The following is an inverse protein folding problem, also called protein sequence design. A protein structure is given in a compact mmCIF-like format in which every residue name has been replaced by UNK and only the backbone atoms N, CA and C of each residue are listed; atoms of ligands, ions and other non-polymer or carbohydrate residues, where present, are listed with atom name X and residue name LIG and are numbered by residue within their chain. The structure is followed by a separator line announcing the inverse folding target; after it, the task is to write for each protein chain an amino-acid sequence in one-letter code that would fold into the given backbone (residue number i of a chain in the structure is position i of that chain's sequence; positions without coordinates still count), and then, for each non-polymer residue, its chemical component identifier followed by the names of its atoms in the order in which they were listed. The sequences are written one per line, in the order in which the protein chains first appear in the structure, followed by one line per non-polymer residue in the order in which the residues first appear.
data_IF_858348227225
#
_entry.id   IF_858348227225
#
_cell.length_a   1.000
_cell.length_b   1.000
_cell.length_c   1.000
_cell.angle_alpha   90.00
_cell.angle_beta   90.00
_cell.angle_gamma   90.00
#
_symmetry.space_group_name_H-M   'P 1'
#
loop_
_entity.id
_entity.type
_entity.pdbx_description
1 polymer ?
2 non-polymer ?
3 non-polymer ?
4 non-polymer ?
5 water ?
#
# COMPACT_ATOMS: atom_id res chain seq x y z
N UNK A 6 -12.78 26.77 15.97
CA UNK A 6 -13.33 26.21 14.74
C UNK A 6 -13.30 24.69 14.79
N UNK A 7 -14.46 24.07 14.57
CA UNK A 7 -14.58 22.62 14.63
C UNK A 7 -14.21 21.96 13.31
N UNK A 8 -14.11 20.63 13.34
CA UNK A 8 -13.73 19.90 12.16
C UNK A 8 -14.89 19.98 11.18
N UNK A 9 -16.11 19.97 11.70
CA UNK A 9 -17.32 20.06 10.88
C UNK A 9 -17.41 21.37 10.13
N UNK A 10 -17.00 22.46 10.77
CA UNK A 10 -16.96 23.76 10.10
C UNK A 10 -15.89 23.79 9.01
N UNK A 11 -14.74 23.18 9.29
CA UNK A 11 -13.64 23.15 8.33
C UNK A 11 -14.04 22.33 7.12
N UNK A 12 -14.62 21.15 7.35
CA UNK A 12 -15.11 20.32 6.27
C UNK A 12 -16.26 21.00 5.49
N UNK A 13 -17.12 21.74 6.21
CA UNK A 13 -18.25 22.42 5.56
C UNK A 13 -17.80 23.47 4.56
N UNK A 14 -16.71 24.18 4.86
CA UNK A 14 -16.31 25.27 3.98
C UNK A 14 -15.26 24.87 2.96
N UNK A 15 -14.88 23.60 3.00
CA UNK A 15 -13.82 23.11 2.13
C UNK A 15 -14.26 23.14 0.68
N UNK A 16 -13.46 23.79 -0.14
CA UNK A 16 -13.68 23.77 -1.58
C UNK A 16 -12.78 22.71 -2.24
N UNK A 17 -13.31 22.01 -3.22
CA UNK A 17 -12.59 20.90 -3.83
C UNK A 17 -11.25 21.26 -4.53
N UNK A 18 -11.12 22.47 -5.08
CA UNK A 18 -9.92 22.74 -5.86
C UNK A 18 -8.67 23.22 -5.11
N UNK A 19 -8.67 23.07 -3.79
CA UNK A 19 -7.65 23.64 -2.91
C UNK A 19 -7.02 22.61 -1.96
N UNK A 20 -5.76 22.80 -1.60
CA UNK A 20 -5.10 21.97 -0.59
C UNK A 20 -5.74 22.27 0.75
N UNK A 21 -5.52 21.40 1.72
CA UNK A 21 -6.29 21.47 2.95
C UNK A 21 -5.77 22.52 3.92
N UNK A 22 -6.68 23.00 4.75
CA UNK A 22 -6.32 23.86 5.86
C UNK A 22 -5.32 23.16 6.77
N UNK A 23 -4.48 23.96 7.39
CA UNK A 23 -3.32 23.46 8.15
C UNK A 23 -3.62 22.23 9.02
N UNK A 24 -4.58 22.35 9.95
CA UNK A 24 -4.81 21.26 10.91
C UNK A 24 -5.00 19.86 10.30
N UNK A 25 -5.48 19.79 9.07
CA UNK A 25 -5.64 18.47 8.45
C UNK A 25 -4.30 17.76 8.35
N UNK A 26 -3.25 18.54 8.12
CA UNK A 26 -1.91 17.98 7.97
C UNK A 26 -1.13 17.92 9.28
N UNK A 27 -1.40 18.80 10.23
CA UNK A 27 -0.52 18.97 11.38
C UNK A 27 -1.15 18.73 12.76
N UNK A 28 -2.46 18.69 12.86
CA UNK A 28 -3.06 18.59 14.19
C UNK A 28 -3.24 17.15 14.64
N UNK A 29 -2.96 16.90 15.92
CA UNK A 29 -3.18 15.61 16.58
C UNK A 29 -4.65 15.21 16.52
N UNK A 30 -5.53 16.19 16.49
CA UNK A 30 -6.96 15.91 16.50
C UNK A 30 -7.43 15.32 15.17
N UNK A 31 -6.91 15.85 14.08
CA UNK A 31 -7.23 15.29 12.78
C UNK A 31 -6.52 13.93 12.62
N UNK A 32 -5.31 13.82 13.14
CA UNK A 32 -4.61 12.53 13.08
C UNK A 32 -5.43 11.44 13.80
N UNK A 33 -5.94 11.76 14.99
CA UNK A 33 -6.78 10.81 15.70
C UNK A 33 -8.02 10.42 14.89
N UNK A 34 -8.60 11.38 14.18
CA UNK A 34 -9.77 11.09 13.35
C UNK A 34 -9.38 10.23 12.13
N UNK A 35 -8.27 10.55 11.50
CA UNK A 35 -7.80 9.79 10.35
C UNK A 35 -7.55 8.36 10.75
N UNK A 36 -6.95 8.16 11.92
CA UNK A 36 -6.73 6.80 12.40
C UNK A 36 -8.08 6.13 12.64
N UNK A 37 -8.90 6.75 13.49
CA UNK A 37 -10.14 6.11 13.94
C UNK A 37 -11.08 5.82 12.77
N UNK A 38 -11.25 6.79 11.88
CA UNK A 38 -12.27 6.74 10.86
C UNK A 38 -11.80 6.31 9.47
N UNK A 39 -10.49 6.30 9.24
CA UNK A 39 -9.95 5.89 7.94
C UNK A 39 -9.11 4.62 8.07
N UNK A 40 -7.95 4.72 8.71
CA UNK A 40 -7.05 3.59 8.76
C UNK A 40 -7.62 2.41 9.54
N UNK A 41 -8.46 2.71 10.53
CA UNK A 41 -9.10 1.68 11.34
C UNK A 41 -10.42 1.14 10.75
N UNK A 42 -10.89 1.70 9.64
CA UNK A 42 -12.16 1.26 9.04
C UNK A 42 -12.03 0.71 7.60
N UNK A 43 -11.06 1.21 6.84
CA UNK A 43 -10.91 0.78 5.45
C UNK A 43 -9.99 -0.46 5.35
N UNK A 44 -10.04 -1.13 4.21
CA UNK A 44 -9.12 -2.22 3.91
C UNK A 44 -7.72 -1.65 3.65
N UNK A 45 -6.68 -2.38 4.07
CA UNK A 45 -5.31 -1.88 3.96
C UNK A 45 -4.38 -2.94 3.36
N UNK A 46 -3.51 -2.54 2.44
CA UNK A 46 -2.47 -3.45 1.96
C UNK A 46 -1.47 -3.73 3.06
N UNK A 47 -1.14 -5.00 3.24
CA UNK A 47 -0.17 -5.37 4.27
C UNK A 47 1.16 -5.86 3.67
N UNK A 48 1.15 -7.07 3.09
CA UNK A 48 2.36 -7.68 2.51
C UNK A 48 2.04 -8.59 1.33
N UNK A 49 3.01 -8.83 0.44
CA UNK A 49 2.79 -9.86 -0.58
C UNK A 49 2.58 -11.22 0.10
N UNK A 50 1.68 -12.05 -0.42
CA UNK A 50 1.48 -13.37 0.18
C UNK A 50 2.75 -14.24 0.11
N UNK A 51 3.62 -14.00 -0.87
CA UNK A 51 4.84 -14.80 -0.96
C UNK A 51 5.79 -14.67 0.26
N UNK A 52 5.57 -13.67 1.11
CA UNK A 52 6.32 -13.56 2.37
C UNK A 52 5.89 -14.64 3.37
N UNK A 53 4.70 -15.19 3.16
CA UNK A 53 4.20 -16.29 3.99
C UNK A 53 4.27 -17.58 3.19
N UNK A 54 5.47 -17.95 2.79
CA UNK A 54 5.67 -19.12 1.93
C UNK A 54 5.27 -20.41 2.61
N UNK A 55 5.92 -20.73 3.72
CA UNK A 55 5.68 -22.00 4.43
C UNK A 55 4.66 -21.81 5.52
N UNK A 56 4.01 -22.90 5.93
CA UNK A 56 3.16 -22.85 7.12
C UNK A 56 4.02 -22.53 8.33
N UNK A 57 3.48 -21.71 9.23
CA UNK A 57 4.27 -21.28 10.37
C UNK A 57 5.02 -20.01 10.03
N UNK A 58 5.07 -19.66 8.75
CA UNK A 58 5.55 -18.34 8.32
C UNK A 58 4.69 -17.24 8.95
N UNK A 59 5.33 -16.20 9.46
CA UNK A 59 4.60 -15.05 9.97
C UNK A 59 5.34 -13.77 9.66
N UNK A 60 4.58 -12.69 9.64
CA UNK A 60 5.12 -11.36 9.48
C UNK A 60 4.28 -10.46 10.38
N UNK A 61 4.91 -9.41 10.90
CA UNK A 61 4.25 -8.51 11.82
C UNK A 61 4.28 -7.11 11.27
N UNK A 62 3.30 -6.31 11.64
CA UNK A 62 3.26 -4.94 11.20
C UNK A 62 2.37 -4.16 12.15
N UNK A 63 2.66 -2.87 12.22
CA UNK A 63 1.94 -1.96 13.09
C UNK A 63 1.00 -1.15 12.21
N UNK A 64 -0.23 -0.96 12.65
CA UNK A 64 -1.13 -0.07 11.92
C UNK A 64 -1.69 0.96 12.89
N UNK A 65 -1.14 2.16 12.85
CA UNK A 65 -1.45 3.13 13.88
C UNK A 65 -0.92 2.56 15.18
N UNK A 66 -1.80 2.33 16.16
CA UNK A 66 -1.39 1.72 17.41
C UNK A 66 -1.56 0.20 17.40
N UNK A 67 -2.38 -0.31 16.47
CA UNK A 67 -2.64 -1.75 16.39
C UNK A 67 -1.37 -2.54 16.06
N UNK A 68 -1.20 -3.66 16.74
CA UNK A 68 -0.11 -4.57 16.47
C UNK A 68 -0.70 -5.80 15.81
N UNK A 69 -0.44 -5.97 14.52
CA UNK A 69 -0.99 -7.10 13.78
C UNK A 69 0.05 -8.17 13.45
N UNK A 70 -0.34 -9.44 13.55
CA UNK A 70 0.52 -10.51 13.09
C UNK A 70 -0.22 -11.33 12.05
N UNK A 71 0.46 -11.60 10.95
CA UNK A 71 -0.09 -12.38 9.85
C UNK A 71 0.69 -13.69 9.71
N UNK A 72 -0.01 -14.81 9.69
CA UNK A 72 0.63 -16.11 9.70
C UNK A 72 -0.01 -17.09 8.71
N UNK A 73 0.79 -17.99 8.15
CA UNK A 73 0.23 -19.06 7.31
C UNK A 73 -0.07 -20.31 8.16
N UNK A 74 -1.34 -20.66 8.26
CA UNK A 74 -1.79 -21.72 9.16
C UNK A 74 -1.44 -23.10 8.63
N UNK A 75 -1.70 -24.11 9.46
CA UNK A 75 -1.48 -25.51 9.11
C UNK A 75 -2.26 -25.93 7.86
N UNK A 76 -3.49 -25.41 7.73
CA UNK A 76 -4.35 -25.75 6.60
C UNK A 76 -4.02 -25.02 5.30
N UNK A 77 -2.91 -24.29 5.28
CA UNK A 77 -2.51 -23.55 4.10
C UNK A 77 -3.17 -22.18 3.94
N UNK A 78 -4.13 -21.88 4.82
CA UNK A 78 -4.79 -20.57 4.83
C UNK A 78 -3.90 -19.51 5.46
N UNK A 79 -4.02 -18.29 4.97
CA UNK A 79 -3.35 -17.14 5.56
C UNK A 79 -4.35 -16.37 6.43
N UNK A 80 -3.99 -16.20 7.71
CA UNK A 80 -4.86 -15.51 8.67
C UNK A 80 -4.13 -14.39 9.39
N UNK A 81 -4.90 -13.42 9.86
CA UNK A 81 -4.33 -12.29 10.58
C UNK A 81 -4.92 -12.22 11.97
N UNK A 82 -4.12 -11.71 12.90
CA UNK A 82 -4.52 -11.68 14.29
C UNK A 82 -3.94 -10.44 14.98
N UNK A 83 -4.63 -9.97 16.01
CA UNK A 83 -4.05 -8.99 16.88
C UNK A 83 -2.89 -9.61 17.66
N UNK A 84 -1.73 -8.98 17.57
CA UNK A 84 -0.48 -9.51 18.10
C UNK A 84 -0.37 -9.13 19.57
N UNK A 85 -1.38 -9.50 20.33
CA UNK A 85 -1.45 -9.18 21.74
C UNK A 85 -2.04 -10.36 22.48
N UNK A 86 -1.22 -10.94 23.36
CA UNK A 86 -1.59 -12.10 24.15
C UNK A 86 -2.82 -11.86 25.02
N UNK A 87 -3.70 -12.85 25.06
CA UNK A 87 -4.98 -12.70 25.76
C UNK A 87 -4.81 -12.78 27.25
N UNK A 88 -3.62 -13.10 27.69
CA UNK A 88 -3.33 -13.16 29.11
C UNK A 88 -3.13 -11.75 29.66
N UNK A 89 -1.92 -11.21 29.50
CA UNK A 89 -1.67 -9.84 29.96
C UNK A 89 -1.20 -8.89 28.85
N UNK A 90 -1.40 -9.29 27.59
CA UNK A 90 -1.31 -8.35 26.49
C UNK A 90 -0.06 -8.32 25.64
N UNK A 91 0.97 -9.07 26.04
CA UNK A 91 2.27 -8.96 25.41
C UNK A 91 2.20 -9.26 23.92
N UNK A 92 3.09 -8.64 23.16
CA UNK A 92 3.32 -9.06 21.79
C UNK A 92 3.67 -10.53 21.86
N UNK A 93 3.15 -11.32 20.94
CA UNK A 93 3.57 -12.70 20.83
C UNK A 93 4.73 -12.86 19.84
N UNK A 94 4.66 -12.18 18.71
CA UNK A 94 5.73 -12.25 17.73
C UNK A 94 6.48 -10.93 17.68
N UNK A 95 7.74 -10.95 18.12
CA UNK A 95 8.51 -9.72 18.23
C UNK A 95 9.26 -9.41 16.93
N UNK A 96 9.78 -10.45 16.28
CA UNK A 96 10.47 -10.28 15.01
C UNK A 96 9.55 -9.79 13.89
N UNK A 97 10.15 -9.13 12.89
CA UNK A 97 9.45 -8.66 11.70
C UNK A 97 8.85 -9.81 10.91
N UNK A 98 9.61 -10.90 10.84
CA UNK A 98 9.11 -12.12 10.20
C UNK A 98 9.85 -13.33 10.73
N UNK A 99 9.26 -14.50 10.56
CA UNK A 99 9.90 -15.74 10.97
C UNK A 99 9.03 -16.94 10.68
N UNK A 100 9.42 -18.08 11.22
CA UNK A 100 8.58 -19.29 11.18
C UNK A 100 8.49 -19.86 12.57
N UNK A 101 7.36 -20.50 12.88
CA UNK A 101 7.19 -21.13 14.18
C UNK A 101 6.28 -22.31 13.97
N UNK A 102 6.25 -23.21 14.96
CA UNK A 102 5.29 -24.29 14.91
C UNK A 102 3.98 -23.78 15.51
N UNK A 103 4.12 -23.07 16.62
CA UNK A 103 2.99 -22.52 17.35
C UNK A 103 3.27 -21.05 17.70
N UNK A 104 2.22 -20.28 17.94
CA UNK A 104 2.37 -18.94 18.49
C UNK A 104 2.54 -19.04 20.00
N UNK A 105 3.76 -18.83 20.49
CA UNK A 105 4.03 -18.98 21.90
C UNK A 105 4.42 -17.63 22.48
N UNK A 106 3.59 -17.11 23.36
CA UNK A 106 3.88 -15.84 24.00
C UNK A 106 5.15 -15.99 24.83
N UNK A 107 6.12 -15.08 24.65
CA UNK A 107 7.44 -15.17 25.30
C UNK A 107 7.37 -14.84 26.78
N UNK A 108 6.23 -14.33 27.22
CA UNK A 108 6.08 -13.95 28.61
C UNK A 108 5.82 -15.19 29.51
N UNK A 109 4.65 -15.78 29.36
CA UNK A 109 4.30 -16.93 30.19
C UNK A 109 3.92 -18.16 29.36
N UNK A 110 4.23 -18.11 28.07
CA UNK A 110 4.12 -19.30 27.21
C UNK A 110 2.69 -19.78 26.95
N UNK A 111 1.69 -18.92 27.14
CA UNK A 111 0.38 -19.21 26.60
C UNK A 111 0.68 -19.52 25.15
N UNK A 112 0.11 -20.62 24.65
CA UNK A 112 0.50 -21.14 23.36
C UNK A 112 -0.73 -21.22 22.47
N UNK A 113 -0.65 -20.61 21.29
CA UNK A 113 -1.77 -20.62 20.36
C UNK A 113 -1.47 -21.44 19.10
N UNK A 114 -2.50 -22.11 18.60
CA UNK A 114 -2.43 -22.75 17.29
C UNK A 114 -2.44 -21.64 16.24
N UNK A 115 -1.96 -21.95 15.03
CA UNK A 115 -1.76 -20.94 13.99
C UNK A 115 -3.06 -20.39 13.44
N UNK A 116 -4.17 -20.81 14.06
CA UNK A 116 -5.46 -20.29 13.69
C UNK A 116 -6.02 -19.45 14.83
N UNK A 117 -5.18 -19.17 15.83
CA UNK A 117 -5.56 -18.26 16.90
C UNK A 117 -6.06 -18.91 18.19
N UNK A 118 -6.37 -20.20 18.12
CA UNK A 118 -6.98 -20.90 19.25
C UNK A 118 -5.98 -21.13 20.37
N UNK A 119 -6.40 -20.86 21.61
CA UNK A 119 -5.53 -21.06 22.77
C UNK A 119 -5.55 -22.55 23.13
N UNK A 120 -4.42 -23.24 22.94
CA UNK A 120 -4.37 -24.68 23.15
C UNK A 120 -3.67 -25.09 24.45
N UNK A 121 -2.92 -24.16 25.02
CA UNK A 121 -2.26 -24.40 26.30
C UNK A 121 -1.95 -23.11 27.08
N UNK A 122 -2.42 -23.07 28.31
CA UNK A 122 -2.13 -21.97 29.21
C UNK A 122 -1.87 -22.54 30.60
N UNK A 123 -0.64 -22.36 31.07
CA UNK A 123 -0.19 -22.98 32.30
C UNK A 123 -0.98 -22.55 33.55
N UNK A 124 -1.45 -23.53 34.31
CA UNK A 124 -1.99 -23.31 35.65
C UNK A 124 -2.97 -22.14 35.77
N UNK A 125 -4.02 -22.16 34.97
CA UNK A 125 -5.02 -21.10 35.00
C UNK A 125 -6.24 -21.44 35.85
N UNK A 126 -6.26 -22.63 36.45
CA UNK A 126 -7.37 -22.98 37.31
C UNK A 126 -8.56 -23.55 36.56
N UNK A 127 -9.43 -24.27 37.29
CA UNK A 127 -10.56 -25.03 36.73
C UNK A 127 -11.61 -24.17 36.02
N UNK A 128 -11.72 -22.92 36.44
CA UNK A 128 -12.72 -22.02 35.88
C UNK A 128 -12.26 -21.27 34.63
N UNK A 129 -11.12 -21.68 34.08
CA UNK A 129 -10.57 -21.04 32.89
C UNK A 129 -11.14 -21.62 31.61
N UNK A 130 -11.77 -20.78 30.82
CA UNK A 130 -12.33 -21.21 29.55
C UNK A 130 -11.46 -20.73 28.40
N UNK A 131 -10.53 -21.55 27.96
CA UNK A 131 -9.63 -21.17 26.86
C UNK A 131 -10.38 -20.71 25.61
N UNK A 132 -11.62 -21.18 25.44
CA UNK A 132 -12.35 -20.84 24.22
C UNK A 132 -12.68 -19.37 24.18
N UNK A 133 -12.60 -18.72 25.33
CA UNK A 133 -12.85 -17.29 25.43
C UNK A 133 -11.57 -16.46 25.21
N UNK A 134 -10.41 -17.10 25.14
CA UNK A 134 -9.15 -16.36 25.10
C UNK A 134 -8.23 -16.74 23.95
N UNK A 135 -8.81 -17.03 22.80
CA UNK A 135 -8.04 -17.18 21.59
C UNK A 135 -7.67 -15.79 21.07
N UNK A 136 -6.66 -15.74 20.21
CA UNK A 136 -6.24 -14.46 19.63
C UNK A 136 -7.40 -13.82 18.87
N UNK A 137 -7.51 -12.50 18.97
CA UNK A 137 -8.54 -11.80 18.23
C UNK A 137 -8.17 -11.75 16.75
N UNK A 138 -9.09 -12.19 15.89
CA UNK A 138 -8.82 -12.22 14.46
C UNK A 138 -8.90 -10.80 13.85
N UNK A 139 -8.24 -10.67 12.69
CA UNK A 139 -8.22 -9.44 11.94
C UNK A 139 -8.72 -9.81 10.56
N UNK A 140 -9.72 -9.09 10.06
CA UNK A 140 -10.24 -9.41 8.74
C UNK A 140 -9.12 -9.36 7.70
N UNK A 141 -9.12 -10.35 6.80
CA UNK A 141 -8.06 -10.50 5.82
C UNK A 141 -8.58 -10.93 4.45
N UNK A 142 -8.04 -10.33 3.41
CA UNK A 142 -8.37 -10.73 2.05
C UNK A 142 -7.08 -11.01 1.33
N UNK A 143 -7.11 -11.97 0.42
CA UNK A 143 -5.98 -12.19 -0.47
C UNK A 143 -6.32 -11.70 -1.87
N UNK A 144 -5.73 -10.56 -2.24
CA UNK A 144 -5.94 -9.96 -3.55
C UNK A 144 -4.91 -10.49 -4.54
N UNK A 145 -5.12 -11.71 -5.03
CA UNK A 145 -4.24 -12.29 -6.05
C UNK A 145 -2.75 -12.23 -5.70
N UNK A 146 -2.44 -12.60 -4.48
CA UNK A 146 -1.05 -12.66 -4.03
C UNK A 146 -0.67 -11.48 -3.15
N UNK A 147 -1.62 -10.58 -2.90
CA UNK A 147 -1.36 -9.41 -2.05
C UNK A 147 -2.30 -9.41 -0.85
N UNK A 148 -1.75 -9.48 0.35
CA UNK A 148 -2.57 -9.59 1.55
C UNK A 148 -3.08 -8.23 2.04
N UNK A 149 -4.40 -8.09 2.12
CA UNK A 149 -5.02 -6.87 2.63
C UNK A 149 -5.71 -7.19 3.96
N UNK A 150 -5.80 -6.20 4.85
CA UNK A 150 -6.42 -6.44 6.15
C UNK A 150 -7.35 -5.28 6.49
N UNK A 151 -8.29 -5.54 7.39
CA UNK A 151 -9.23 -4.50 7.82
C UNK A 151 -9.42 -4.62 9.32
N UNK A 152 -9.16 -3.54 10.02
CA UNK A 152 -9.23 -3.55 11.49
C UNK A 152 -10.64 -3.38 12.05
N UNK A 153 -11.58 -3.01 11.19
CA UNK A 153 -12.97 -2.90 11.63
C UNK A 153 -13.64 -4.26 11.73
N UNK A 154 -14.50 -4.41 12.73
CA UNK A 154 -15.29 -5.62 12.87
C UNK A 154 -16.43 -5.62 11.88
N UNK A 155 -16.67 -4.46 11.26
CA UNK A 155 -17.66 -4.32 10.21
C UNK A 155 -17.02 -3.77 8.95
N UNK A 156 -16.19 -4.60 8.28
CA UNK A 156 -15.39 -4.20 7.14
C UNK A 156 -16.25 -3.73 5.98
N UNK A 157 -15.77 -2.72 5.24
CA UNK A 157 -16.45 -2.31 4.03
C UNK A 157 -16.34 -3.44 3.02
N UNK A 158 -17.00 -3.25 1.90
CA UNK A 158 -17.03 -4.24 0.85
C UNK A 158 -15.69 -4.26 0.12
N UNK A 159 -14.99 -5.40 0.15
CA UNK A 159 -13.72 -5.53 -0.54
C UNK A 159 -13.94 -6.13 -1.93
N UNK A 160 -15.01 -6.93 -2.02
CA UNK A 160 -15.29 -7.72 -3.20
C UNK A 160 -15.41 -6.92 -4.50
N UNK A 161 -16.07 -5.75 -4.46
CA UNK A 161 -16.20 -4.97 -5.69
C UNK A 161 -14.82 -4.69 -6.28
N UNK A 162 -13.93 -4.17 -5.44
CA UNK A 162 -12.54 -3.92 -5.80
C UNK A 162 -11.81 -5.18 -6.24
N UNK A 163 -11.93 -6.25 -5.46
CA UNK A 163 -11.20 -7.48 -5.82
C UNK A 163 -11.59 -7.98 -7.20
N UNK A 164 -12.88 -8.10 -7.45
CA UNK A 164 -13.38 -8.55 -8.75
C UNK A 164 -12.93 -7.63 -9.88
N UNK A 165 -12.94 -6.33 -9.65
CA UNK A 165 -12.45 -5.42 -10.68
C UNK A 165 -10.96 -5.58 -10.92
N UNK A 166 -10.21 -5.86 -9.88
CA UNK A 166 -8.75 -5.90 -10.01
C UNK A 166 -8.21 -7.24 -10.52
N UNK A 167 -8.91 -8.34 -10.25
CA UNK A 167 -8.34 -9.65 -10.56
C UNK A 167 -7.78 -9.81 -11.98
N UNK A 168 -8.53 -9.38 -13.00
CA UNK A 168 -8.04 -9.55 -14.35
C UNK A 168 -6.68 -8.88 -14.57
N UNK A 169 -6.50 -7.71 -13.98
CA UNK A 169 -5.28 -6.93 -14.16
C UNK A 169 -4.09 -7.53 -13.41
N UNK A 170 -4.36 -8.08 -12.23
CA UNK A 170 -3.32 -8.57 -11.33
C UNK A 170 -2.90 -10.01 -11.60
N UNK A 171 -3.86 -10.83 -12.00
CA UNK A 171 -3.61 -12.26 -12.16
C UNK A 171 -2.54 -12.55 -13.22
N UNK A 172 -2.48 -11.73 -14.27
CA UNK A 172 -1.44 -11.91 -15.27
C UNK A 172 -0.02 -11.65 -14.77
N UNK A 173 0.12 -11.27 -13.51
CA UNK A 173 1.45 -11.07 -12.92
C UNK A 173 1.89 -12.23 -12.05
N UNK A 174 0.99 -13.20 -11.84
CA UNK A 174 1.37 -14.41 -11.12
C UNK A 174 2.08 -14.08 -9.79
N UNK A 175 1.53 -13.11 -9.05
CA UNK A 175 2.13 -12.65 -7.78
C UNK A 175 2.33 -13.79 -6.78
N UNK A 176 1.51 -14.82 -6.86
CA UNK A 176 1.63 -15.99 -6.01
C UNK A 176 2.98 -16.69 -6.20
N UNK A 177 3.58 -16.49 -7.38
CA UNK A 177 4.85 -17.10 -7.74
C UNK A 177 6.02 -16.14 -7.57
N UNK A 178 5.82 -15.05 -6.84
CA UNK A 178 6.89 -14.09 -6.68
C UNK A 178 7.74 -14.44 -5.48
N UNK A 179 8.88 -13.77 -5.38
CA UNK A 179 9.59 -13.69 -4.12
C UNK A 179 9.91 -12.22 -3.94
N UNK A 180 10.21 -11.83 -2.71
CA UNK A 180 10.63 -10.46 -2.44
C UNK A 180 12.12 -10.39 -2.71
N UNK A 181 12.52 -9.58 -3.68
CA UNK A 181 13.93 -9.44 -3.99
C UNK A 181 14.57 -8.38 -3.11
N UNK A 182 13.75 -7.45 -2.63
CA UNK A 182 14.28 -6.39 -1.81
C UNK A 182 13.15 -5.60 -1.15
N UNK A 183 13.34 -5.20 0.10
CA UNK A 183 12.36 -4.33 0.75
C UNK A 183 13.07 -3.09 1.26
N UNK A 184 12.44 -1.94 1.07
CA UNK A 184 12.96 -0.69 1.60
C UNK A 184 11.88 -0.03 2.47
N UNK A 185 12.19 0.23 3.73
CA UNK A 185 11.28 0.95 4.61
C UNK A 185 11.89 2.30 4.97
N UNK A 186 11.18 3.39 4.67
CA UNK A 186 11.64 4.71 5.07
C UNK A 186 10.55 5.47 5.81
N UNK A 187 10.96 6.42 6.63
CA UNK A 187 10.01 7.33 7.25
C UNK A 187 10.11 8.69 6.59
N UNK A 188 8.96 9.21 6.15
CA UNK A 188 8.92 10.56 5.62
C UNK A 188 8.28 11.43 6.66
N UNK A 189 8.90 12.59 6.91
CA UNK A 189 8.43 13.51 7.92
C UNK A 189 7.38 14.42 7.36
N UNK A 190 6.27 13.82 6.96
CA UNK A 190 5.12 14.56 6.48
C UNK A 190 3.89 13.75 6.77
N UNK A 191 2.77 14.44 6.93
CA UNK A 191 1.46 13.81 7.11
C UNK A 191 1.21 12.82 5.99
N UNK A 192 0.47 11.78 6.31
CA UNK A 192 0.24 10.70 5.37
C UNK A 192 -0.45 11.25 4.14
N UNK A 193 -1.27 12.28 4.32
CA UNK A 193 -1.96 12.89 3.19
C UNK A 193 -1.00 13.61 2.27
N UNK A 194 0.05 14.22 2.83
CA UNK A 194 1.07 14.86 1.99
C UNK A 194 1.81 13.84 1.14
N UNK A 195 2.02 12.65 1.69
CA UNK A 195 2.63 11.54 0.93
C UNK A 195 1.75 11.14 -0.27
N UNK A 196 0.45 11.01 -0.03
CA UNK A 196 -0.47 10.69 -1.12
C UNK A 196 -0.56 11.80 -2.16
N UNK A 197 -0.69 13.05 -1.72
CA UNK A 197 -0.76 14.17 -2.66
C UNK A 197 0.49 14.27 -3.55
N UNK A 198 1.65 14.00 -2.97
CA UNK A 198 2.89 13.94 -3.72
C UNK A 198 2.88 12.77 -4.71
N UNK A 199 2.28 11.67 -4.29
CA UNK A 199 2.14 10.50 -5.16
C UNK A 199 1.14 10.66 -6.31
N UNK A 200 0.09 11.45 -6.12
CA UNK A 200 -0.98 11.53 -7.13
C UNK A 200 -0.76 12.58 -8.23
N UNK A 201 0.42 13.17 -8.27
CA UNK A 201 0.78 14.06 -9.38
C UNK A 201 2.20 13.86 -9.84
N UNK A 202 2.47 14.18 -11.11
CA UNK A 202 3.84 14.20 -11.59
C UNK A 202 4.20 15.60 -12.00
N UNK A 203 3.47 16.54 -11.40
CA UNK A 203 3.72 17.97 -11.52
C UNK A 203 5.14 18.29 -11.09
N UNK A 204 5.68 17.50 -10.16
CA UNK A 204 7.00 17.77 -9.59
C UNK A 204 8.07 16.88 -10.21
N UNK A 205 7.70 16.05 -11.18
CA UNK A 205 8.61 14.99 -11.63
C UNK A 205 9.84 15.42 -12.46
N UNK A 206 9.65 16.29 -13.45
CA UNK A 206 10.77 16.64 -14.33
C UNK A 206 11.90 17.36 -13.59
N UNK A 207 11.57 18.07 -12.51
CA UNK A 207 12.57 18.76 -11.70
C UNK A 207 13.17 17.94 -10.57
N UNK A 208 12.46 16.90 -10.11
CA UNK A 208 12.88 16.19 -8.90
C UNK A 208 13.33 14.76 -9.09
N UNK A 209 13.03 14.17 -10.26
CA UNK A 209 13.25 12.75 -10.48
C UNK A 209 14.02 12.46 -11.75
N UNK A 210 15.32 12.78 -11.78
CA UNK A 210 16.14 12.48 -12.95
C UNK A 210 16.07 11.00 -13.37
N UNK A 211 16.34 10.07 -12.45
CA UNK A 211 16.33 8.66 -12.80
C UNK A 211 14.96 8.18 -13.27
N UNK A 212 13.92 8.44 -12.49
CA UNK A 212 12.57 7.98 -12.86
C UNK A 212 12.18 8.45 -14.25
N UNK A 213 12.48 9.71 -14.54
CA UNK A 213 12.10 10.33 -15.81
C UNK A 213 12.75 9.68 -17.03
N UNK A 214 13.70 8.78 -16.80
CA UNK A 214 14.31 8.06 -17.90
C UNK A 214 13.34 7.06 -18.51
N UNK A 215 12.34 6.65 -17.73
CA UNK A 215 11.47 5.57 -18.16
C UNK A 215 9.97 5.80 -17.90
N UNK A 216 9.66 6.70 -16.95
CA UNK A 216 8.26 6.96 -16.56
C UNK A 216 7.76 8.30 -17.11
N UNK A 217 6.68 8.26 -17.91
CA UNK A 217 6.15 9.40 -18.67
C UNK A 217 5.68 10.56 -17.79
N UNK A 218 5.86 11.79 -18.26
CA UNK A 218 5.42 13.00 -17.54
C UNK A 218 3.98 13.41 -17.86
N UNK A 219 3.40 12.77 -18.87
CA UNK A 219 2.00 13.02 -19.19
C UNK A 219 1.11 12.95 -17.95
N UNK A 220 0.44 14.06 -17.62
CA UNK A 220 -0.51 14.14 -16.51
C UNK A 220 -1.55 13.01 -16.58
N UNK A 221 -1.90 12.63 -17.81
CA UNK A 221 -2.84 11.55 -18.05
C UNK A 221 -2.38 10.27 -17.37
N UNK A 222 -1.06 10.07 -17.37
CA UNK A 222 -0.45 8.91 -16.72
C UNK A 222 -0.63 8.96 -15.20
N UNK A 223 0.38 9.52 -14.52
CA UNK A 223 0.45 9.53 -13.06
C UNK A 223 -0.75 10.21 -12.38
N UNK A 224 -1.69 10.72 -13.17
CA UNK A 224 -2.80 11.50 -12.64
C UNK A 224 -4.16 10.86 -12.86
N UNK A 225 -5.18 11.69 -12.91
CA UNK A 225 -6.52 11.21 -12.99
C UNK A 225 -7.24 11.74 -14.20
N UNK A 230 -12.27 10.85 -20.92
CA UNK A 230 -11.28 11.55 -21.72
C UNK A 230 -9.99 10.76 -21.91
N UNK A 231 -10.08 9.69 -22.70
CA UNK A 231 -8.89 8.89 -23.07
C UNK A 231 -8.32 9.35 -24.41
N UNK A 232 -7.06 9.78 -24.41
CA UNK A 232 -6.45 10.31 -25.63
C UNK A 232 -6.24 9.19 -26.64
N UNK A 233 -5.86 9.56 -27.86
CA UNK A 233 -5.69 8.54 -28.89
C UNK A 233 -4.49 7.68 -28.55
N UNK A 234 -3.34 8.32 -28.33
CA UNK A 234 -2.11 7.60 -28.04
C UNK A 234 -2.33 6.56 -26.94
N UNK A 235 -2.97 6.98 -25.85
CA UNK A 235 -3.19 6.09 -24.72
C UNK A 235 -4.12 4.91 -25.05
N UNK A 236 -5.23 5.18 -25.72
CA UNK A 236 -6.16 4.11 -26.04
C UNK A 236 -5.45 3.11 -26.93
N UNK A 237 -4.62 3.63 -27.84
CA UNK A 237 -3.83 2.76 -28.69
C UNK A 237 -2.99 1.78 -27.84
N UNK A 238 -2.41 2.27 -26.76
CA UNK A 238 -1.60 1.42 -25.89
C UNK A 238 -2.48 0.40 -25.19
N UNK A 239 -3.59 0.86 -24.60
CA UNK A 239 -4.56 -0.05 -24.02
C UNK A 239 -4.86 -1.17 -25.01
N UNK A 240 -5.02 -0.80 -26.28
CA UNK A 240 -5.39 -1.78 -27.30
C UNK A 240 -4.30 -2.83 -27.57
N UNK A 241 -3.05 -2.39 -27.72
CA UNK A 241 -1.99 -3.36 -27.91
C UNK A 241 -1.99 -4.34 -26.76
N UNK A 242 -2.13 -3.82 -25.54
CA UNK A 242 -2.16 -4.68 -24.37
C UNK A 242 -3.27 -5.71 -24.42
N UNK A 243 -4.49 -5.23 -24.64
CA UNK A 243 -5.67 -6.09 -24.51
C UNK A 243 -5.84 -7.03 -25.71
N UNK A 244 -5.39 -6.58 -26.89
CA UNK A 244 -5.26 -7.46 -28.03
C UNK A 244 -4.37 -8.66 -27.70
N UNK A 245 -3.37 -8.44 -26.84
CA UNK A 245 -2.48 -9.52 -26.39
C UNK A 245 -2.98 -10.23 -25.13
N UNK A 246 -4.23 -9.99 -24.74
CA UNK A 246 -4.82 -10.65 -23.59
C UNK A 246 -4.47 -10.05 -22.23
N UNK A 247 -3.80 -8.90 -22.26
CA UNK A 247 -3.37 -8.21 -21.05
C UNK A 247 -4.27 -7.02 -20.69
N UNK A 248 -5.16 -7.20 -19.70
CA UNK A 248 -6.06 -6.11 -19.33
C UNK A 248 -5.30 -4.82 -19.09
N UNK A 249 -5.84 -3.70 -19.56
CA UNK A 249 -5.08 -2.45 -19.54
C UNK A 249 -5.90 -1.19 -19.29
N UNK A 250 -7.19 -1.22 -19.64
CA UNK A 250 -7.95 0.02 -19.70
C UNK A 250 -8.30 0.61 -18.33
N UNK A 251 -8.47 1.93 -18.32
CA UNK A 251 -8.77 2.68 -17.11
C UNK A 251 -9.97 2.09 -16.38
N UNK A 252 -9.81 1.88 -15.08
CA UNK A 252 -10.90 1.53 -14.18
C UNK A 252 -10.81 2.47 -12.99
N UNK A 253 -11.86 3.22 -12.70
CA UNK A 253 -11.90 4.02 -11.47
C UNK A 253 -13.09 3.66 -10.59
N UNK A 254 -12.85 3.52 -9.28
CA UNK A 254 -13.91 3.23 -8.32
C UNK A 254 -15.05 4.23 -8.41
N UNK A 255 -16.26 3.74 -8.13
CA UNK A 255 -17.42 4.61 -8.07
C UNK A 255 -17.16 5.76 -7.12
N UNK A 256 -16.57 5.44 -5.97
CA UNK A 256 -16.33 6.43 -4.92
C UNK A 256 -14.89 6.96 -4.86
N UNK A 257 -14.11 6.69 -5.90
CA UNK A 257 -12.77 7.25 -5.99
C UNK A 257 -11.68 6.52 -5.22
N UNK A 258 -12.04 5.46 -4.50
CA UNK A 258 -11.08 4.79 -3.62
C UNK A 258 -9.91 4.12 -4.33
N UNK A 259 -10.18 3.57 -5.51
CA UNK A 259 -9.16 2.84 -6.24
C UNK A 259 -9.19 3.13 -7.73
N UNK A 260 -8.04 2.96 -8.38
CA UNK A 260 -7.92 3.06 -9.82
C UNK A 260 -6.89 2.03 -10.35
N UNK A 261 -7.15 1.48 -11.54
CA UNK A 261 -6.19 0.61 -12.22
C UNK A 261 -6.03 1.04 -13.67
N UNK A 262 -4.81 0.98 -14.18
CA UNK A 262 -4.56 1.32 -15.57
C UNK A 262 -3.15 0.89 -15.96
N UNK A 263 -3.01 0.28 -17.13
CA UNK A 263 -1.70 -0.09 -17.64
C UNK A 263 -1.18 0.97 -18.62
N UNK A 264 -0.25 1.79 -18.16
CA UNK A 264 0.25 2.93 -18.91
C UNK A 264 1.53 2.62 -19.65
N UNK A 265 1.74 3.28 -20.80
CA UNK A 265 2.98 3.12 -21.56
C UNK A 265 4.11 3.84 -20.82
N UNK A 266 5.32 3.34 -20.99
CA UNK A 266 6.50 4.01 -20.44
C UNK A 266 7.06 5.01 -21.46
N UNK A 267 8.10 5.75 -21.07
CA UNK A 267 8.80 6.65 -21.99
C UNK A 267 9.25 5.87 -23.21
N UNK A 268 9.36 6.55 -24.35
CA UNK A 268 9.73 5.91 -25.60
C UNK A 268 10.86 4.87 -25.42
N UNK A 269 10.55 3.64 -25.77
CA UNK A 269 11.52 2.55 -25.77
C UNK A 269 11.81 1.89 -24.41
N UNK A 270 11.52 2.59 -23.31
CA UNK A 270 11.77 2.04 -21.97
C UNK A 270 10.89 0.82 -21.72
N UNK A 271 11.46 -0.25 -21.18
CA UNK A 271 10.66 -1.43 -20.80
C UNK A 271 10.45 -1.58 -19.29
N UNK A 272 11.30 -0.92 -18.50
CA UNK A 272 11.27 -1.10 -17.06
C UNK A 272 11.85 0.10 -16.30
N UNK A 273 11.71 0.09 -14.99
CA UNK A 273 12.26 1.14 -14.14
C UNK A 273 13.74 0.91 -13.85
N UNK A 274 14.56 1.15 -14.88
CA UNK A 274 16.00 0.97 -14.79
C UNK A 274 16.72 2.17 -15.37
N UNK A 275 18.00 2.29 -15.06
CA UNK A 275 18.80 3.40 -15.57
C UNK A 275 18.93 3.35 -17.09
N UNK A 276 19.05 2.15 -17.65
CA UNK A 276 19.17 2.00 -19.10
C UNK A 276 17.82 1.75 -19.79
N UNK A 277 16.78 1.52 -18.99
CA UNK A 277 15.44 1.38 -19.51
C UNK A 277 15.08 -0.03 -19.91
N UNK A 278 16.07 -0.93 -19.92
CA UNK A 278 15.77 -2.34 -20.20
C UNK A 278 15.21 -3.04 -18.98
N UNK A 279 14.76 -4.27 -19.18
CA UNK A 279 14.22 -5.08 -18.10
C UNK A 279 15.26 -5.21 -16.99
N UNK A 280 14.80 -5.30 -15.74
CA UNK A 280 15.73 -5.47 -14.64
C UNK A 280 16.00 -6.95 -14.44
N UNK A 281 14.97 -7.74 -14.69
CA UNK A 281 15.03 -9.18 -14.49
C UNK A 281 14.76 -9.88 -15.81
N UNK A 282 15.56 -10.89 -16.11
CA UNK A 282 15.47 -11.61 -17.38
C UNK A 282 14.50 -12.79 -17.31
N UNK A 283 14.18 -13.22 -16.09
CA UNK A 283 13.12 -14.19 -15.84
C UNK A 283 11.90 -13.40 -15.35
N UNK A 284 10.92 -13.19 -16.21
CA UNK A 284 9.80 -12.32 -15.85
C UNK A 284 8.87 -12.87 -14.76
N UNK A 285 8.30 -11.95 -13.97
CA UNK A 285 7.27 -12.29 -13.01
C UNK A 285 5.92 -12.09 -13.68
N UNK A 286 5.22 -13.17 -13.97
CA UNK A 286 3.94 -13.07 -14.65
C UNK A 286 4.08 -13.26 -16.14
N UNK A 287 2.98 -13.08 -16.87
CA UNK A 287 2.93 -13.42 -18.27
C UNK A 287 2.47 -12.24 -19.12
N UNK A 288 2.69 -11.04 -18.59
CA UNK A 288 2.35 -9.83 -19.31
C UNK A 288 2.87 -9.84 -20.74
N UNK A 289 2.03 -9.42 -21.67
CA UNK A 289 2.46 -9.26 -23.07
C UNK A 289 1.72 -8.06 -23.63
N UNK A 290 2.34 -7.29 -24.53
CA UNK A 290 3.68 -7.44 -25.10
C UNK A 290 4.78 -7.02 -24.11
N UNK A 291 6.05 -7.24 -24.49
CA UNK A 291 7.18 -6.85 -23.65
C UNK A 291 7.08 -5.40 -23.20
N UNK A 292 6.58 -4.52 -24.06
CA UNK A 292 6.45 -3.11 -23.74
C UNK A 292 5.05 -2.69 -23.26
N UNK A 293 4.38 -3.60 -22.57
CA UNK A 293 3.05 -3.33 -22.03
C UNK A 293 3.05 -2.17 -21.03
N UNK A 294 4.23 -1.79 -20.58
CA UNK A 294 4.36 -0.68 -19.66
C UNK A 294 3.99 -1.06 -18.25
N UNK A 295 3.52 -0.09 -17.48
CA UNK A 295 3.31 -0.29 -16.06
C UNK A 295 1.83 -0.28 -15.64
N UNK A 296 1.38 -1.35 -15.01
CA UNK A 296 0.06 -1.36 -14.38
C UNK A 296 0.09 -0.54 -13.10
N UNK A 297 -0.52 0.63 -13.13
CA UNK A 297 -0.70 1.46 -11.94
C UNK A 297 -1.96 1.04 -11.19
N UNK A 298 -1.80 0.79 -9.90
CA UNK A 298 -2.96 0.55 -9.05
C UNK A 298 -2.80 1.33 -7.75
N UNK A 299 -3.81 2.14 -7.40
CA UNK A 299 -3.89 2.71 -6.07
C UNK A 299 -5.18 2.32 -5.35
N UNK A 300 -5.10 2.31 -4.02
CA UNK A 300 -6.22 1.96 -3.16
C UNK A 300 -6.00 2.73 -1.86
N UNK A 301 -6.78 3.79 -1.68
CA UNK A 301 -6.73 4.63 -0.49
C UNK A 301 -7.28 3.91 0.72
N UNK A 302 -6.64 4.11 1.89
CA UNK A 302 -5.53 5.02 2.15
C UNK A 302 -4.15 4.35 2.18
N UNK A 303 -4.05 3.08 1.82
CA UNK A 303 -2.84 2.33 2.17
C UNK A 303 -1.77 2.10 1.09
N UNK A 304 -2.13 2.12 -0.19
CA UNK A 304 -1.19 1.57 -1.19
C UNK A 304 -1.23 2.16 -2.61
N UNK A 305 -0.04 2.34 -3.19
CA UNK A 305 0.09 2.43 -4.65
C UNK A 305 1.03 1.34 -5.15
N UNK A 306 1.04 1.09 -6.44
CA UNK A 306 1.67 -0.11 -6.95
C UNK A 306 2.05 0.06 -8.40
N UNK A 307 3.19 -0.50 -8.79
CA UNK A 307 3.62 -0.57 -10.19
C UNK A 307 3.98 -2.00 -10.57
N UNK A 308 3.12 -2.62 -11.37
CA UNK A 308 3.40 -3.96 -11.86
C UNK A 308 3.89 -3.88 -13.32
N UNK A 309 5.14 -4.30 -13.54
CA UNK A 309 5.77 -4.23 -14.85
C UNK A 309 5.83 -5.63 -15.45
N UNK A 310 6.23 -5.75 -16.72
CA UNK A 310 6.29 -7.11 -17.23
C UNK A 310 7.34 -7.98 -16.51
N UNK A 311 8.53 -7.43 -16.26
CA UNK A 311 9.61 -8.23 -15.65
C UNK A 311 9.53 -8.38 -14.12
N UNK A 312 9.12 -7.32 -13.42
CA UNK A 312 9.01 -7.37 -11.96
C UNK A 312 7.94 -6.38 -11.50
N UNK A 313 7.58 -6.46 -10.22
CA UNK A 313 6.57 -5.58 -9.64
C UNK A 313 7.04 -4.89 -8.35
N UNK A 314 6.41 -3.76 -8.04
CA UNK A 314 6.67 -2.99 -6.83
C UNK A 314 5.36 -2.63 -6.15
N UNK A 315 5.27 -2.94 -4.87
CA UNK A 315 4.15 -2.45 -4.07
C UNK A 315 4.71 -1.37 -3.16
N UNK A 316 3.88 -0.38 -2.83
CA UNK A 316 4.20 0.63 -1.83
C UNK A 316 3.11 0.63 -0.79
N UNK A 317 3.51 0.69 0.47
CA UNK A 317 2.57 0.69 1.60
C UNK A 317 2.75 1.96 2.41
N UNK A 318 1.64 2.67 2.63
CA UNK A 318 1.65 3.93 3.37
C UNK A 318 1.01 3.66 4.71
N UNK A 319 1.75 3.92 5.79
CA UNK A 319 1.22 3.75 7.15
C UNK A 319 1.54 4.97 7.99
N UNK A 320 0.56 5.44 8.76
CA UNK A 320 0.69 6.67 9.53
C UNK A 320 1.53 6.41 10.77
N UNK A 321 2.43 7.34 11.08
CA UNK A 321 3.26 7.20 12.27
C UNK A 321 2.85 8.23 13.32
N UNK A 322 2.56 9.45 12.85
CA UNK A 322 2.17 10.55 13.72
C UNK A 322 1.72 11.67 12.81
N UNK A 323 1.13 12.75 13.37
CA UNK A 323 0.61 13.77 12.48
C UNK A 323 1.59 14.17 11.37
N UNK A 324 2.88 14.15 11.67
CA UNK A 324 3.85 14.61 10.68
C UNK A 324 4.89 13.57 10.28
N UNK A 325 4.54 12.29 10.42
CA UNK A 325 5.40 11.19 9.99
C UNK A 325 4.59 10.06 9.40
N UNK A 326 5.14 9.48 8.33
CA UNK A 326 4.49 8.41 7.60
C UNK A 326 5.54 7.39 7.19
N UNK A 327 5.25 6.12 7.42
CA UNK A 327 6.14 5.05 6.98
C UNK A 327 5.78 4.58 5.56
N UNK A 328 6.73 4.64 4.64
CA UNK A 328 6.54 4.11 3.29
C UNK A 328 7.42 2.88 3.10
N UNK A 329 6.80 1.77 2.73
CA UNK A 329 7.49 0.51 2.56
C UNK A 329 7.36 0.11 1.11
N UNK A 330 8.49 0.03 0.41
CA UNK A 330 8.51 -0.38 -0.99
C UNK A 330 9.02 -1.81 -1.11
N UNK A 331 8.26 -2.66 -1.78
CA UNK A 331 8.64 -4.06 -1.95
C UNK A 331 8.82 -4.39 -3.42
N UNK A 332 10.05 -4.79 -3.79
CA UNK A 332 10.36 -5.28 -5.14
C UNK A 332 10.02 -6.75 -5.24
N UNK A 333 9.09 -7.10 -6.11
CA UNK A 333 8.74 -8.50 -6.32
C UNK A 333 9.31 -9.00 -7.64
N UNK A 334 9.94 -10.17 -7.60
CA UNK A 334 10.40 -10.83 -8.82
C UNK A 334 10.00 -12.29 -8.78
N UNK A 335 10.17 -12.96 -9.90
CA UNK A 335 9.81 -14.36 -9.97
C UNK A 335 10.63 -15.12 -8.94
N UNK A 336 10.01 -16.10 -8.29
CA UNK A 336 10.66 -16.87 -7.25
C UNK A 336 11.92 -17.61 -7.72
N UNK A 337 12.02 -17.90 -9.01
CA UNK A 337 13.19 -18.62 -9.53
C UNK A 337 14.23 -17.70 -10.15
N UNK A 338 13.94 -16.40 -10.13
CA UNK A 338 14.93 -15.42 -10.55
C UNK A 338 16.11 -15.44 -9.59
N UNK A 339 17.33 -15.50 -10.12
CA UNK A 339 18.53 -15.60 -9.28
C UNK A 339 19.35 -14.32 -9.23
N UNK A 340 19.48 -13.74 -8.04
CA UNK A 340 20.28 -12.52 -7.86
C UNK A 340 21.72 -12.77 -8.31
N UNK A 341 22.24 -11.92 -9.19
CA UNK A 341 23.59 -12.07 -9.69
C UNK A 341 23.61 -12.76 -11.05
N UNK A 342 22.51 -13.43 -11.37
CA UNK A 342 22.37 -14.17 -12.61
C UNK A 342 21.24 -13.58 -13.44
N UNK A 343 20.02 -13.62 -12.91
CA UNK A 343 18.83 -13.16 -13.64
C UNK A 343 18.55 -11.67 -13.45
N UNK A 344 19.19 -11.08 -12.44
CA UNK A 344 19.05 -9.65 -12.17
C UNK A 344 20.16 -9.21 -11.26
N UNK A 345 20.39 -7.91 -11.22
CA UNK A 345 21.42 -7.32 -10.40
C UNK A 345 20.69 -6.44 -9.39
N UNK A 346 20.91 -6.69 -8.09
CA UNK A 346 20.21 -5.95 -7.04
C UNK A 346 20.25 -4.44 -7.18
N UNK A 347 21.45 -3.88 -7.35
CA UNK A 347 21.57 -2.44 -7.55
C UNK A 347 20.76 -1.96 -8.76
N UNK A 348 20.88 -2.70 -9.86
CA UNK A 348 20.26 -2.28 -11.09
C UNK A 348 18.74 -2.38 -10.97
N UNK A 349 18.28 -3.36 -10.19
CA UNK A 349 16.85 -3.60 -10.00
C UNK A 349 16.22 -2.49 -9.17
N UNK A 350 16.98 -1.96 -8.22
CA UNK A 350 16.39 -1.13 -7.17
C UNK A 350 16.74 0.35 -7.26
N UNK A 351 17.89 0.67 -7.85
CA UNK A 351 18.41 2.02 -7.77
C UNK A 351 17.44 3.14 -8.18
N UNK A 352 16.62 2.92 -9.21
CA UNK A 352 15.75 4.00 -9.68
C UNK A 352 14.74 4.40 -8.59
N UNK A 353 14.07 3.43 -8.02
CA UNK A 353 13.01 3.75 -7.08
C UNK A 353 13.55 4.05 -5.67
N UNK A 354 14.72 3.52 -5.33
CA UNK A 354 15.36 3.98 -4.11
C UNK A 354 15.65 5.47 -4.22
N UNK A 355 16.18 5.90 -5.35
CA UNK A 355 16.43 7.32 -5.53
C UNK A 355 15.14 8.11 -5.58
N UNK A 356 14.16 7.63 -6.34
CA UNK A 356 12.89 8.35 -6.45
C UNK A 356 12.25 8.53 -5.06
N UNK A 357 12.24 7.45 -4.29
CA UNK A 357 11.75 7.50 -2.92
C UNK A 357 12.49 8.54 -2.07
N UNK A 358 13.82 8.54 -2.10
CA UNK A 358 14.57 9.55 -1.34
C UNK A 358 14.20 10.95 -1.77
N UNK A 359 14.03 11.15 -3.06
CA UNK A 359 13.68 12.47 -3.58
C UNK A 359 12.27 12.89 -3.13
N UNK A 360 11.33 11.95 -3.12
CA UNK A 360 9.99 12.22 -2.63
C UNK A 360 9.99 12.53 -1.13
N UNK A 361 10.75 11.75 -0.37
CA UNK A 361 10.85 12.01 1.06
C UNK A 361 11.27 13.46 1.31
N UNK A 362 12.39 13.86 0.71
CA UNK A 362 12.89 15.22 0.80
C UNK A 362 11.79 16.25 0.46
N UNK A 363 11.12 16.02 -0.66
CA UNK A 363 10.08 16.92 -1.11
C UNK A 363 8.93 17.00 -0.09
N UNK A 364 8.45 15.84 0.37
CA UNK A 364 7.33 15.80 1.30
C UNK A 364 7.70 16.53 2.58
N UNK A 365 8.90 16.24 3.07
CA UNK A 365 9.37 16.85 4.30
C UNK A 365 9.50 18.36 4.15
N UNK A 366 9.95 18.80 2.99
CA UNK A 366 10.05 20.23 2.75
C UNK A 366 8.67 20.86 2.62
N UNK A 367 7.73 20.11 2.06
CA UNK A 367 6.35 20.57 1.98
C UNK A 367 5.80 20.74 3.38
N UNK A 368 5.97 19.70 4.20
CA UNK A 368 5.48 19.70 5.58
C UNK A 368 6.01 20.88 6.38
N UNK A 369 7.30 21.18 6.22
CA UNK A 369 7.93 22.26 6.96
C UNK A 369 7.30 23.62 6.65
N UNK A 370 7.01 23.87 5.39
CA UNK A 370 6.33 25.10 5.03
C UNK A 370 4.93 25.13 5.61
N UNK A 371 4.24 23.98 5.54
CA UNK A 371 2.85 23.89 5.99
C UNK A 371 2.69 24.20 7.48
N UNK A 372 3.73 23.89 8.26
CA UNK A 372 3.70 24.12 9.70
C UNK A 372 3.71 25.61 10.06
N UNK A 373 4.07 26.48 9.12
CA UNK A 373 3.91 27.92 9.34
C UNK A 373 2.43 28.29 9.47
N UNK A 374 2.10 29.08 10.50
CA UNK A 374 0.72 29.57 10.64
C UNK A 374 0.30 30.43 9.44
N UNK A 375 1.28 30.91 8.66
CA UNK A 375 0.99 31.72 7.47
C UNK A 375 0.49 30.87 6.31
N UNK A 376 0.62 29.54 6.44
CA UNK A 376 0.20 28.67 5.36
C UNK A 376 -1.31 28.69 5.21
N UNK A 377 -1.79 28.87 3.99
CA UNK A 377 -3.22 28.79 3.70
C UNK A 377 -3.42 27.92 2.47
N UNK A 378 -4.60 27.32 2.33
CA UNK A 378 -4.85 26.50 1.16
C UNK A 378 -4.49 27.25 -0.12
N UNK A 379 -4.02 26.51 -1.11
CA UNK A 379 -3.71 27.07 -2.40
C UNK A 379 -4.34 26.25 -3.50
N UNK A 380 -4.40 26.81 -4.71
CA UNK A 380 -5.08 26.13 -5.80
C UNK A 380 -4.25 25.03 -6.46
N UNK A 381 -4.79 23.82 -6.49
CA UNK A 381 -4.21 22.74 -7.27
C UNK A 381 -4.32 23.06 -8.75
N UNK A 382 -3.35 22.57 -9.53
CA UNK A 382 -3.37 22.71 -10.98
C UNK A 382 -4.40 21.76 -11.59
N UNK A 383 -5.39 22.32 -12.31
CA UNK A 383 -6.42 21.50 -12.95
C UNK A 383 -5.84 20.42 -13.85
N UNK A 384 -4.82 20.77 -14.61
CA UNK A 384 -4.25 19.85 -15.59
C UNK A 384 -3.14 18.92 -15.08
N UNK A 385 -2.42 19.34 -14.04
CA UNK A 385 -1.33 18.53 -13.50
C UNK A 385 -1.72 17.83 -12.19
N UNK A 386 -2.77 18.30 -11.52
CA UNK A 386 -3.04 17.83 -10.16
C UNK A 386 -4.48 17.44 -9.91
N UNK A 387 -5.19 17.04 -10.96
CA UNK A 387 -6.54 16.53 -10.79
C UNK A 387 -6.55 15.22 -9.96
N UNK A 388 -5.44 14.48 -9.99
CA UNK A 388 -5.36 13.27 -9.18
C UNK A 388 -5.23 13.63 -7.72
N UNK A 389 -4.60 14.76 -7.47
CA UNK A 389 -4.48 15.23 -6.11
C UNK A 389 -5.84 15.67 -5.63
N UNK A 390 -6.52 16.48 -6.43
CA UNK A 390 -7.89 16.86 -6.08
C UNK A 390 -8.75 15.63 -5.81
N UNK A 391 -8.57 14.60 -6.65
CA UNK A 391 -9.33 13.36 -6.56
C UNK A 391 -9.11 12.67 -5.21
N UNK A 392 -7.87 12.69 -4.73
CA UNK A 392 -7.56 12.00 -3.48
C UNK A 392 -8.15 12.77 -2.29
N UNK A 393 -8.00 14.08 -2.32
CA UNK A 393 -8.49 14.93 -1.25
C UNK A 393 -10.01 14.86 -1.14
N UNK A 394 -10.70 14.82 -2.29
CA UNK A 394 -12.15 14.60 -2.29
C UNK A 394 -12.50 13.27 -1.67
N UNK A 395 -11.78 12.22 -2.04
CA UNK A 395 -12.10 10.93 -1.46
C UNK A 395 -11.91 11.03 0.06
N UNK A 396 -10.84 11.71 0.45
CA UNK A 396 -10.48 11.83 1.87
C UNK A 396 -11.54 12.56 2.68
N UNK A 397 -11.87 13.76 2.25
CA UNK A 397 -12.89 14.57 2.90
C UNK A 397 -14.24 13.86 2.93
N UNK A 398 -14.65 13.33 1.79
CA UNK A 398 -15.90 12.61 1.72
C UNK A 398 -15.92 11.46 2.74
N UNK A 399 -14.83 10.68 2.81
CA UNK A 399 -14.72 9.58 3.76
C UNK A 399 -14.87 10.09 5.19
N UNK A 400 -14.18 11.18 5.47
CA UNK A 400 -14.19 11.75 6.80
C UNK A 400 -15.61 12.19 7.16
N UNK A 401 -16.30 12.84 6.23
CA UNK A 401 -17.67 13.30 6.45
C UNK A 401 -18.68 12.16 6.70
N UNK A 402 -18.62 11.09 5.92
CA UNK A 402 -19.50 9.96 6.13
C UNK A 402 -19.33 9.44 7.55
N UNK A 403 -18.07 9.28 7.96
CA UNK A 403 -17.74 8.68 9.23
C UNK A 403 -18.19 9.57 10.37
N UNK A 404 -18.18 10.88 10.15
CA UNK A 404 -18.59 11.85 11.17
C UNK A 404 -20.10 12.10 11.21
N UNK A 405 -20.85 11.44 10.33
CA UNK A 405 -22.30 11.67 10.26
C UNK A 405 -23.05 10.84 11.29
N UNK A 406 -23.81 11.52 12.17
CA UNK A 406 -24.64 10.85 13.17
C UNK A 406 -25.75 10.00 12.53
X LIG B 1 1.29 -13.97 29.97
X LIG B 1 1.24 -13.93 27.15
X LIG B 1 1.46 -15.60 28.53
X LIG B 1 1.16 -12.30 28.56
X LIG C 1 7.65 11.82 -6.78
X LIG D 1 4.42 10.58 -8.67
X LIG D 1 5.33 9.48 -8.33
X LIG D 1 6.80 9.87 -8.47
X LIG D 1 7.14 10.93 -8.97
X LIG D 1 4.94 8.41 -9.34
X LIG D 1 3.46 8.60 -9.51
X LIG D 1 3.20 10.11 -9.34
X LIG D 1 7.68 9.13 -8.06
#
# INVERSE_FOLDING_TARGET
MTANPTSIHQRLDRRLSGFSLEQPFYTSPEVYALDLQHIFYKQWLYAVPVCQLAKAGSYTTLRVGAYEVVIVRSRDGEVRAFHNSCRHRGSLICKARQGQVAKLVCPYHQWTYELDGKLIWANDMGPDFDASKYGLKPVNLRNLDGLIYICLSDTPPDFQTFAQLARPYLEVHDLKDAKVAFTSTIIEKGNWKLVWENNRECYHCSSNHPALCRSFPLDPEVAGVQADGGVSKKLQAHFDRCEAAGTPAQFVLAGDGQYRLARMPLQEKALSYTMDGKAAVSRHLGRVAPPDAGTLLMFHYPSTWNHFLPDHSLTFRVMPISPTETEVTTTWLVHKDAVEGVDYDLKRLTEVWIATNDEDREIVETNQQGILSPAYVPGPYSPGQESGVMQFVDWYAASLERALAPRQVAAE
FES FE1 FE2 S1 S2
FE FE
PRO N CA C O CB CG CD OXT
#
